data_IF_949773286101
#
_entry.id   IF_949773286101
#
_cell.length_a   1.000
_cell.length_b   1.000
_cell.length_c   1.000
_cell.angle_alpha   90.00
_cell.angle_beta   90.00
_cell.angle_gamma   90.00
#
_symmetry.space_group_name_H-M   'P 1'
#
loop_
_entity.id
_entity.type
_entity.pdbx_description
1 polymer ?
#
# COMPACT_ATOMS: atom_id res chain seq x y z
N UNK A 1 -5.34 -14.62 0.69
CA UNK A 1 -6.15 -13.77 -0.68
C UNK A 1 -4.81 -14.42 -1.90
N UNK A 2 -5.24 -14.21 -3.23
CA UNK A 2 -4.76 -14.49 -4.54
C UNK A 2 -6.08 -13.78 -5.24
N UNK A 3 -5.01 -12.90 -6.11
CA UNK A 3 -5.68 -12.61 -7.45
C UNK A 3 -5.22 -12.76 -8.34
N UNK A 4 -5.80 -13.40 -9.42
CA UNK A 4 -5.26 -13.76 -11.12
C UNK A 4 -5.93 -12.88 -12.02
N UNK A 5 -5.02 -12.72 -13.16
CA UNK A 5 -5.29 -12.02 -14.25
C UNK A 5 -5.20 -12.50 -15.37
N UNK A 6 -5.65 -12.82 -16.54
CA UNK A 6 -5.40 -13.35 -18.08
C UNK A 6 -5.92 -11.85 -18.75
N UNK A 7 -4.86 -12.15 -19.81
CA UNK A 7 -5.40 -10.94 -20.73
C UNK A 7 -6.46 -11.63 -21.86
N UNK A 8 -7.06 -10.98 -22.13
CA UNK A 8 -8.42 -12.12 -22.88
C UNK A 8 -8.28 -10.91 -24.32
N UNK A 9 -7.54 -9.89 -24.63
CA UNK A 9 -7.86 -8.71 -25.45
C UNK A 9 -6.82 -9.52 -26.45
N UNK A 10 -6.80 -8.28 -28.34
CA UNK A 10 -5.84 -8.18 -29.15
C UNK A 10 -4.76 -8.53 -28.85
N UNK A 11 -4.34 -7.34 -28.06
CA UNK A 11 -2.84 -6.90 -27.69
C UNK A 11 -2.32 -6.82 -26.48
N UNK A 12 -1.17 -6.99 -26.43
CA UNK A 12 -0.46 -7.15 -25.04
C UNK A 12 -0.50 -5.82 -24.51
N UNK A 13 -0.73 -5.69 -23.44
CA UNK A 13 -1.10 -4.52 -22.08
C UNK A 13 -0.45 -4.68 -20.67
N UNK A 14 -0.39 -3.63 -20.21
CA UNK A 14 0.35 -3.56 -19.48
C UNK A 14 -0.59 -3.78 -17.78
N UNK A 15 -0.42 -4.54 -17.03
CA UNK A 15 -1.04 -5.32 -16.20
C UNK A 15 -0.23 -4.74 -14.68
N UNK A 16 -1.47 -5.03 -13.91
CA UNK A 16 -1.23 -4.56 -12.03
C UNK A 16 -2.12 -5.41 -11.42
N UNK A 17 -1.97 -5.69 -9.95
CA UNK A 17 -2.51 -5.93 -9.10
C UNK A 17 -2.55 -5.26 -7.61
N UNK A 18 -3.88 -5.37 -7.09
CA UNK A 18 -3.04 -4.95 -5.82
C UNK A 18 -4.13 -5.19 -4.76
N UNK A 19 -4.07 -4.61 -3.25
CA UNK A 19 -5.82 -4.74 -2.63
C UNK A 19 -5.61 -3.47 -1.76
N UNK A 20 -7.28 -2.96 -1.16
CA UNK A 20 -6.80 -1.74 -0.59
C UNK A 20 -8.03 -1.87 0.58
N UNK A 21 -6.96 -2.86 1.83
CA UNK A 21 -8.01 -3.43 3.27
C UNK A 21 -7.88 -2.31 4.04
N UNK A 22 -9.18 -2.14 4.44
CA UNK A 22 -9.34 -1.38 5.72
C UNK A 22 -8.88 -1.92 6.78
N UNK A 23 -8.27 -1.08 7.73
CA UNK A 23 -8.05 -1.44 9.25
C UNK A 23 -8.25 -0.83 9.39
N UNK A 24 -9.04 -0.72 10.71
CA UNK A 24 -9.63 -0.49 12.26
C UNK A 24 -7.78 0.73 12.74
N UNK A 25 -8.64 1.65 13.29
CA UNK A 25 -7.55 3.19 13.51
C UNK A 25 -7.93 3.82 14.96
N UNK A 26 -7.33 3.24 15.99
CA UNK A 26 -6.78 4.23 17.11
C UNK A 26 -5.40 4.67 17.70
N UNK A 27 -5.47 5.74 18.46
CA UNK A 27 -4.26 6.28 18.75
C UNK A 27 -3.26 5.39 19.34
N UNK A 28 -3.52 4.41 19.64
CA UNK A 28 -2.07 2.97 20.15
C UNK A 28 -2.20 2.57 18.60
N UNK A 29 -2.83 2.33 17.89
CA UNK A 29 -2.46 1.85 16.23
C UNK A 29 -1.00 2.01 15.80
N UNK A 30 -0.02 1.45 15.59
CA UNK A 30 0.67 1.32 15.28
C UNK A 30 1.35 0.66 13.76
N UNK A 31 1.90 0.59 12.94
CA UNK A 31 2.70 0.60 11.79
C UNK A 31 3.77 0.38 11.28
N UNK A 32 4.35 -0.70 10.55
CA UNK A 32 5.60 -0.63 10.51
C UNK A 32 5.80 -0.96 8.87
N UNK A 33 6.67 -0.57 7.87
CA UNK A 33 6.44 -0.39 6.42
C UNK A 33 7.44 0.09 5.68
N UNK A 34 8.74 -0.88 5.57
CA UNK A 34 9.92 -0.36 4.70
C UNK A 34 9.83 0.26 3.96
N UNK A 35 10.28 1.82 3.25
CA UNK A 35 10.35 2.26 2.45
C UNK A 35 11.49 3.07 1.96
N UNK A 36 11.82 3.36 0.96
CA UNK A 36 12.93 3.95 0.74
C UNK A 36 12.99 5.62 0.20
N UNK A 37 11.53 5.90 -0.29
CA UNK A 37 10.99 7.24 -0.37
C UNK A 37 9.70 7.46 -0.44
N UNK A 38 8.77 8.37 -1.11
CA UNK A 38 7.06 8.35 -1.05
C UNK A 38 6.88 9.23 -2.50
N UNK A 39 5.97 9.36 -3.29
CA UNK A 39 5.72 10.47 -3.98
C UNK A 39 4.56 11.43 -2.70
N UNK A 40 5.16 12.80 -2.83
CA UNK A 40 4.18 13.77 -2.69
C UNK A 40 2.78 13.90 -3.16
N UNK A 41 2.27 14.02 -2.14
CA UNK A 41 0.42 14.20 -3.15
C UNK A 41 0.33 15.63 -3.84
N UNK A 42 0.04 15.52 -5.01
CA UNK A 42 -0.54 16.64 -5.52
C UNK A 42 -1.79 17.07 -5.53
N UNK A 43 -2.04 17.85 -6.78
CA UNK A 43 -3.63 18.37 -7.31
C UNK A 43 -4.51 16.86 -7.68
N UNK A 44 -5.52 16.84 -7.50
CA UNK A 44 -6.76 15.86 -7.96
C UNK A 44 -6.48 14.47 -7.48
N UNK A 45 -4.96 14.44 -6.14
CA UNK A 45 -5.29 13.00 -5.11
C UNK A 45 -4.28 12.34 -6.08
N UNK A 46 -3.20 12.85 -7.07
CA UNK A 46 -2.21 12.29 -7.78
C UNK A 46 -0.72 12.22 -7.13
N UNK A 47 -0.44 11.00 -7.22
CA UNK A 47 1.20 10.70 -7.15
C UNK A 47 1.68 12.06 -7.49
N UNK A 48 2.77 12.67 -7.33
CA UNK A 48 3.76 13.68 -7.35
C UNK A 48 4.86 13.70 -7.86
N UNK A 49 5.83 14.55 -7.25
CA UNK A 49 7.54 14.48 -6.66
C UNK A 49 8.21 13.29 -6.09
N UNK A 50 8.83 12.54 -6.00
CA UNK A 50 9.38 11.35 -5.56
C UNK A 50 10.09 12.31 -4.79
N UNK A 51 10.30 11.55 -3.34
CA UNK A 51 11.05 12.54 -2.33
C UNK A 51 11.73 11.26 -1.46
N UNK A 52 13.24 10.87 -1.51
CA UNK A 52 13.80 9.88 -0.47
C UNK A 52 13.71 10.18 1.09
N UNK A 53 13.89 11.79 1.29
CA UNK A 53 13.31 11.97 2.25
C UNK A 53 12.34 12.12 2.72
N UNK A 54 12.45 10.95 3.94
CA UNK A 54 10.74 10.93 4.52
C UNK A 54 10.32 11.37 5.49
N UNK A 55 9.69 12.58 5.86
CA UNK A 55 9.13 13.21 6.74
C UNK A 55 8.97 11.96 7.96
N UNK A 56 9.06 12.60 9.41
CA UNK A 56 9.32 12.05 10.58
C UNK A 56 7.57 11.05 10.71
N UNK A 57 6.39 11.94 10.17
CA UNK A 57 5.49 11.46 11.02
C UNK A 57 4.65 10.68 9.40
N UNK A 58 5.55 10.27 8.27
CA UNK A 58 5.38 9.16 7.17
C UNK A 58 6.60 8.27 7.39
N UNK A 59 7.79 7.82 7.99
CA UNK A 59 8.80 7.39 7.83
C UNK A 59 8.40 5.99 8.92
N UNK A 60 7.95 4.69 8.38
CA UNK A 60 7.42 3.57 9.04
C UNK A 60 8.38 2.64 8.72
N UNK A 61 9.75 3.02 8.65
CA UNK A 61 10.81 1.92 8.90
C UNK A 61 11.00 1.19 10.17
N UNK A 62 10.42 2.29 10.90
CA UNK A 62 10.05 1.37 12.73
C UNK A 62 8.81 1.84 13.06
N UNK A 63 8.56 0.53 13.37
CA UNK A 63 6.81 0.96 14.37
C UNK A 63 6.84 2.49 14.70
N UNK A 64 5.72 2.88 14.28
CA UNK A 64 5.44 4.42 14.44
C UNK A 64 3.59 4.74 14.02
N UNK A 65 3.34 5.54 14.90
CA UNK A 65 1.85 5.83 14.65
C UNK A 65 1.53 6.35 13.02
N UNK A 66 0.15 6.39 13.28
CA UNK A 66 -0.40 6.96 11.82
C UNK A 66 -0.68 8.30 12.35
N UNK A 67 -0.25 9.02 11.52
CA UNK A 67 -0.80 10.77 11.51
C UNK A 67 -2.53 11.12 11.75
N UNK A 68 -2.65 12.08 12.74
CA UNK A 68 -4.30 11.80 12.12
C UNK A 68 -4.44 13.36 11.74
N UNK A 69 -3.64 13.30 10.56
CA UNK A 69 -4.63 14.67 9.43
C UNK A 69 -4.75 13.62 7.80
N UNK A 70 -5.25 13.90 7.05
CA UNK A 70 -5.23 13.59 5.96
C UNK A 70 -3.77 13.02 5.10
N UNK A 71 -3.60 11.99 4.84
CA UNK A 71 -2.60 11.02 4.27
C UNK A 71 -2.83 10.29 3.10
N UNK A 72 -2.35 10.58 1.78
CA UNK A 72 -3.01 10.04 0.21
C UNK A 72 -1.46 9.86 -0.34
N UNK A 73 -0.48 8.87 0.44
CA UNK A 73 1.09 8.82 -0.44
C UNK A 73 0.49 7.59 -0.38
N UNK A 74 1.73 7.41 -1.39
CA UNK A 74 2.45 6.17 -2.20
C UNK A 74 3.74 5.82 -1.29
N UNK A 75 4.49 5.11 -1.23
CA UNK A 75 5.93 4.59 -0.81
C UNK A 75 6.67 3.65 -1.77
N UNK A 76 7.84 4.03 -2.14
CA UNK A 76 8.86 2.90 -2.58
C UNK A 76 9.79 2.12 -2.17
N UNK A 77 10.03 1.01 -2.44
CA UNK A 77 11.33 0.10 -2.11
C UNK A 77 11.25 -0.44 -0.64
N UNK A 78 9.64 -1.28 -1.21
CA UNK A 78 9.09 -1.57 -0.40
C UNK A 78 9.45 -2.86 -0.48
N UNK A 79 9.50 -3.36 0.73
CA UNK A 79 10.33 -5.26 0.79
C UNK A 79 8.82 -6.44 1.06
N UNK A 80 7.34 -5.69 0.58
CA UNK A 80 6.23 -6.60 0.38
C UNK A 80 5.76 -6.87 1.83
N UNK A 81 6.35 -6.68 3.14
CA UNK A 81 6.06 -6.95 4.26
C UNK A 81 5.50 -5.90 5.12
N UNK A 82 4.45 -5.89 5.96
CA UNK A 82 3.86 -4.99 6.76
C UNK A 82 3.41 -5.74 8.18
N UNK A 83 3.66 -4.60 9.55
CA UNK A 83 3.27 -5.20 10.80
C UNK A 83 2.50 -3.65 11.12
N UNK A 84 1.44 -4.62 11.35
CA UNK A 84 0.46 -3.81 12.39
C UNK A 84 -0.13 -3.95 13.81
N UNK A 85 0.00 -3.00 14.34
CA UNK A 85 -0.11 -3.46 15.80
C UNK A 85 -1.28 -2.85 16.49
N UNK A 86 -2.08 -3.73 17.17
CA UNK A 86 -3.31 -3.40 17.97
C UNK A 86 -3.18 -3.43 19.12
N UNK A 87 -2.43 -2.49 20.18
CA UNK A 87 -2.21 -3.09 21.26
C UNK A 87 -3.49 -2.80 22.49
N UNK A 88 -4.03 -1.75 22.17
CA UNK A 88 -5.13 -2.40 23.27
C UNK A 88 -5.87 -3.46 23.30
N UNK A 89 -6.01 -4.39 21.57
CA UNK A 89 -6.98 -5.60 21.45
C UNK A 89 -5.58 -6.33 21.53
N UNK A 90 -4.67 -6.48 21.93
CA UNK A 90 -3.47 -7.49 22.09
C UNK A 90 -3.05 -8.17 21.05
N UNK A 91 -3.14 -7.91 19.51
CA UNK A 91 -2.93 -7.96 18.62
C UNK A 91 -2.32 -7.40 17.49
N UNK A 92 -1.37 -8.20 16.78
CA UNK A 92 -0.82 -7.41 15.11
C UNK A 92 -1.37 -8.43 13.93
N UNK A 93 -1.49 -7.70 13.05
CA UNK A 93 -1.60 -8.08 11.83
C UNK A 93 -0.22 -8.45 11.09
N UNK A 94 0.25 -9.57 10.21
CA UNK A 94 1.40 -9.13 9.16
C UNK A 94 0.90 -9.78 8.04
N UNK A 95 1.14 -9.11 7.16
CA UNK A 95 1.19 -8.83 5.96
C UNK A 95 2.17 -9.17 4.91
N UNK A 96 2.30 -10.06 3.87
CA UNK A 96 3.27 -10.49 3.24
C UNK A 96 2.30 -10.61 2.15
N UNK A 97 3.31 -10.45 0.91
CA UNK A 97 3.08 -10.38 -0.58
C UNK A 97 4.17 -11.11 -1.06
N UNK A 98 3.35 -12.18 -2.09
CA UNK A 98 3.96 -12.66 -3.29
C UNK A 98 3.57 -12.95 -4.64
N UNK A 99 4.43 -12.29 -5.40
CA UNK A 99 5.80 -12.02 -5.42
C UNK A 99 5.75 -11.22 -3.92
N UNK A 100 6.95 -9.95 -4.04
CA UNK A 100 7.14 -9.15 -2.69
C UNK A 100 6.47 -7.79 -3.86
N UNK A 101 5.85 -7.11 -3.15
CA UNK A 101 4.99 -5.58 -3.78
C UNK A 101 6.66 -4.33 -3.28
N UNK A 102 6.53 -4.14 -4.21
CA UNK A 102 7.76 -2.95 -4.59
C UNK A 102 6.82 -1.67 -3.79
N UNK A 103 5.81 -1.79 -3.65
CA UNK A 103 4.94 0.12 -2.81
C UNK A 103 4.35 -0.47 -2.40
N UNK A 104 3.88 0.47 -1.69
CA UNK A 104 2.40 0.48 -0.96
C UNK A 104 1.59 2.03 -0.86
N UNK A 105 0.47 2.20 -0.05
CA UNK A 105 -0.38 3.61 -0.16
C UNK A 105 -0.65 2.99 1.12
N UNK A 106 -0.70 4.57 1.83
CA UNK A 106 -1.43 5.15 3.06
C UNK A 106 -2.48 5.39 2.70
N UNK A 107 -3.75 5.26 3.37
CA UNK A 107 -5.12 6.28 3.11
C UNK A 107 -5.66 6.35 4.90
N UNK A 108 -5.27 8.17 5.23
CA UNK A 108 -6.42 8.31 6.54
C UNK A 108 -6.87 9.65 5.61
N UNK A 109 -8.19 9.12 5.99
CA UNK A 109 -9.33 10.51 5.55
C UNK A 109 -9.09 11.43 6.46
N UNK A 110 -9.67 12.65 6.22
CA UNK A 110 -9.55 14.07 7.04
C UNK A 110 -11.06 14.10 7.91
N UNK A 111 -12.01 15.03 9.04
CA UNK A 111 -12.99 14.95 8.98
C UNK A 111 -13.75 16.09 8.23
N UNK A 112 -12.93 17.20 7.86
CA UNK A 112 -13.21 18.06 6.36
C UNK A 112 -14.00 17.53 5.28
N UNK A 113 -13.30 16.68 4.85
CA UNK A 113 -12.87 15.88 3.94
C UNK A 113 -14.83 15.00 3.46
N UNK A 114 -14.54 13.65 5.22
CA UNK A 114 -15.62 12.61 5.37
C UNK A 114 -15.93 13.33 6.83
N UNK A 115 -17.25 14.08 6.60
CA UNK A 115 -18.29 14.52 7.87
C UNK A 115 -18.38 13.27 8.76
N UNK A 116 -18.56 12.03 8.20
CA UNK A 116 -18.57 10.87 8.80
C UNK A 116 -17.54 10.13 9.82
N UNK A 117 -16.17 10.50 9.40
CA UNK A 117 -14.99 9.92 9.55
C UNK A 117 -14.55 10.33 10.78
N UNK A 118 -13.53 9.78 11.59
CA UNK A 118 -13.64 10.19 13.24
C UNK A 118 -12.26 9.56 13.61
N UNK A 119 -11.51 8.82 12.16
CA UNK A 119 -9.95 8.38 12.62
C UNK A 119 -10.26 7.35 12.69
N UNK A 120 -11.26 6.36 12.52
CA UNK A 120 -11.69 5.00 13.25
C UNK A 120 -11.20 3.99 12.10
N UNK A 121 -10.66 4.70 10.96
CA UNK A 121 -10.02 3.38 9.89
C UNK A 121 -8.74 4.01 9.40
N UNK A 122 -8.21 3.10 8.30
CA UNK A 122 -7.05 3.38 7.62
C UNK A 122 -6.63 2.38 6.59
N UNK A 123 -5.92 2.80 5.07
CA UNK A 123 -5.70 1.92 4.24
C UNK A 123 -3.97 1.27 4.40
N UNK A 124 -3.79 0.33 4.29
CA UNK A 124 -1.99 0.08 3.95
C UNK A 124 -2.09 -0.96 2.81
N UNK A 125 -2.45 -0.31 1.29
CA UNK A 125 -2.83 -0.94 -0.11
C UNK A 125 -1.46 -1.38 -0.46
N UNK A 126 -1.13 -2.89 -0.41
CA UNK A 126 0.09 -3.54 -1.07
C UNK A 126 -0.40 -3.22 -2.72
N UNK A 127 0.40 -3.06 -3.22
CA UNK A 127 0.88 -2.92 -4.69
C UNK A 127 1.31 -3.37 -5.41
N UNK A 128 1.13 -3.87 -6.71
CA UNK A 128 2.07 -4.55 -7.78
C UNK A 128 3.44 -3.93 -8.49
N UNK A 129 2.69 -2.76 -8.38
CA UNK A 129 3.45 -1.54 -9.44
C UNK A 129 3.40 -0.35 -8.91
N UNK A 130 4.45 0.45 -9.22
CA UNK A 130 3.99 2.16 -8.50
C UNK A 130 2.67 2.86 -8.97
N UNK A 131 2.64 3.40 -8.31
CA UNK A 131 1.62 4.95 -9.14
C UNK A 131 2.06 5.58 -10.46
N UNK A 132 1.48 5.50 -11.60
CA UNK A 132 1.44 5.94 -12.86
C UNK A 132 3.20 5.38 -13.59
N UNK A 133 3.52 3.94 -13.34
CA UNK A 133 3.91 3.37 -13.85
C UNK A 133 3.91 3.41 -15.57
N UNK A 134 2.82 3.15 -16.06
CA UNK A 134 2.25 3.34 -17.21
C UNK A 134 2.90 4.56 -18.22
N UNK A 135 3.46 5.30 -17.54
CA UNK A 135 4.27 7.00 -17.95
C UNK A 135 6.15 6.47 -17.96
N UNK A 136 6.12 5.14 -17.39
CA UNK A 136 7.69 4.86 -16.81
C UNK A 136 8.45 3.95 -18.43
N UNK A 137 9.65 3.95 -18.42
CA UNK A 137 10.32 3.33 -19.50
C UNK A 137 9.56 1.72 -19.57
N UNK A 138 9.33 1.25 -20.20
CA UNK A 138 8.86 -0.37 -20.54
C UNK A 138 7.41 -0.31 -18.97
N UNK A 139 7.13 0.57 -19.23
CA UNK A 139 5.90 0.22 -17.79
C UNK A 139 6.67 0.21 -16.59
N UNK A 140 7.22 0.33 -16.42
CA UNK A 140 7.93 0.37 -14.80
C UNK A 140 7.81 -1.25 -13.91
N UNK A 141 7.21 -1.58 -12.97
CA UNK A 141 7.11 -2.92 -12.65
C UNK A 141 5.73 -3.39 -12.69
N UNK A 142 4.50 -2.77 -14.15
CA UNK A 142 3.69 -3.15 -14.39
C UNK A 142 4.67 -4.47 -15.69
N UNK A 143 3.05 -5.65 -15.69
CA UNK A 143 3.65 -7.00 -16.83
C UNK A 143 2.95 -6.96 -17.69
N UNK A 144 3.90 -7.22 -18.41
CA UNK A 144 3.26 -6.79 -20.36
C UNK A 144 2.28 -8.86 -20.11
N UNK A 145 1.24 -8.34 -20.15
CA UNK A 145 0.82 -10.03 -20.66
C UNK A 145 0.19 -9.50 -22.22
N UNK A 146 0.69 -10.75 -23.06
CA UNK A 146 0.63 -11.33 -24.12
C UNK A 146 -0.75 -12.11 -24.44
N UNK A 147 -1.71 -11.61 -25.37
CA UNK A 147 -2.58 -12.90 -25.32
C UNK A 147 -2.44 -13.99 -26.70
N UNK A 148 -2.44 -15.06 -25.95
CA UNK A 148 -3.93 -15.44 -25.28
C UNK A 148 -2.81 -16.43 -24.42
N UNK A 149 -2.92 -16.27 -23.30
CA UNK A 149 -2.72 -17.05 -22.41
C UNK A 149 -1.53 -16.94 -20.91
N UNK A 150 -1.23 -15.69 -21.14
CA UNK A 150 -0.12 -15.17 -20.13
C UNK A 150 -1.26 -15.23 -18.88
N UNK A 151 -0.47 -14.97 -17.20
CA UNK A 151 -1.04 -15.18 -16.37
C UNK A 151 -0.27 -14.05 -15.80
N UNK A 152 -0.53 -12.98 -14.77
CA UNK A 152 0.04 -12.68 -13.97
C UNK A 152 -0.65 -12.94 -12.51
N UNK A 153 -0.23 -13.21 -11.22
CA UNK A 153 -0.73 -13.78 -10.20
C UNK A 153 -0.06 -12.30 -8.95
N UNK A 154 -0.55 -11.86 -8.07
CA UNK A 154 -0.45 -11.61 -6.68
C UNK A 154 -1.00 -12.38 -5.58
N UNK A 155 -0.25 -12.62 -4.54
CA UNK A 155 -1.01 -13.35 -3.53
C UNK A 155 -0.55 -12.70 -2.43
N UNK A 156 -1.30 -11.57 -1.61
CA UNK A 156 -1.49 -11.12 -0.35
C UNK A 156 -2.04 -12.02 0.92
N UNK A 157 -1.47 -12.27 1.79
CA UNK A 157 -1.12 -12.96 3.25
C UNK A 157 -1.21 -12.09 4.55
N UNK A 158 -2.63 -12.00 4.88
CA UNK A 158 -2.61 -10.94 6.18
C UNK A 158 -2.69 -12.32 7.21
N UNK A 159 -1.60 -12.70 8.41
CA UNK A 159 -1.84 -13.39 9.33
C UNK A 159 -1.66 -12.76 10.68
N UNK A 160 -2.85 -12.90 11.51
CA UNK A 160 -3.26 -12.00 12.66
C UNK A 160 -2.30 -13.19 13.46
N UNK A 161 -1.42 -12.31 14.86
CA UNK A 161 -1.01 -12.97 15.84
C UNK A 161 -1.27 -12.37 17.03
N UNK A 162 -1.64 -12.73 18.18
CA UNK A 162 -1.74 -12.57 19.60
C UNK A 162 -0.54 -12.11 19.96
N UNK A 163 -0.59 -11.31 20.55
CA UNK A 163 0.90 -10.46 20.97
C UNK A 163 0.70 -10.47 22.18
N UNK A 164 2.24 -10.77 23.35
CA UNK A 164 2.02 -10.69 24.67
C UNK A 164 2.60 -9.20 24.39
N UNK A 165 1.88 -8.31 24.51
CA UNK A 165 2.28 -6.70 24.26
C UNK A 165 2.11 -6.02 26.10
#
# INVERSE_FOLDING_TARGET
MTLAVTNQGAETLPFGTGWHPYFPLSPQTRIQAQASGYWLEREQWLAGEFCEQLPQELDFNQLAPLPRQWVNNGFAGWNGKARIEQPQEGYAIIMETTPPAPCYFIFVSDPAFDKGYAFDFFCLEPMSHAPDDHHRPEGGDLIALAPPGNQQFQRCRCGLRCCNL
#
